data_IF_238927820751
#
_entry.id   IF_238927820751
#
_cell.length_a   1.000
_cell.length_b   1.000
_cell.length_c   1.000
_cell.angle_alpha   90.00
_cell.angle_beta   90.00
_cell.angle_gamma   90.00
#
_symmetry.space_group_name_H-M   'P 1'
#
loop_
_entity.id
_entity.type
_entity.pdbx_description
1 polymer ?
#
# COMPACT_ATOMS: atom_id res chain seq x y z
N UNK A 1 3.92 9.74 -22.35
CA UNK A 1 5.14 9.50 -21.53
C UNK A 1 5.06 8.34 -21.14
N UNK A 2 6.85 7.39 -20.94
CA UNK A 2 6.64 6.35 -20.28
C UNK A 2 6.81 6.32 -19.01
N UNK A 3 6.57 5.57 -18.18
CA UNK A 3 6.81 5.77 -17.21
C UNK A 3 8.19 5.98 -16.31
N UNK A 4 8.05 6.66 -15.17
CA UNK A 4 9.40 6.79 -14.84
C UNK A 4 9.96 5.38 -13.63
N UNK A 5 11.23 5.40 -13.36
CA UNK A 5 11.57 3.64 -12.93
C UNK A 5 11.04 3.89 -11.50
N UNK A 6 11.05 4.96 -10.69
CA UNK A 6 10.17 4.68 -9.79
C UNK A 6 8.94 4.68 -9.58
N UNK A 7 7.85 5.04 -11.00
CA UNK A 7 6.69 4.90 -10.94
C UNK A 7 6.69 3.38 -11.15
N UNK A 8 7.52 2.50 -12.20
CA UNK A 8 7.48 0.98 -12.46
C UNK A 8 8.27 0.47 -10.83
N UNK A 9 9.01 0.90 -10.16
CA UNK A 9 8.77 0.03 -8.94
C UNK A 9 8.02 0.16 -8.00
N UNK A 10 7.06 1.37 -8.11
CA UNK A 10 5.66 1.41 -7.31
C UNK A 10 4.78 0.19 -7.66
N UNK A 11 4.56 0.17 -9.10
CA UNK A 11 3.62 -0.41 -9.41
C UNK A 11 3.95 -2.04 -8.88
N UNK A 12 5.32 -2.22 -9.50
CA UNK A 12 6.01 -3.35 -8.66
C UNK A 12 5.51 -3.76 -7.66
N UNK A 13 5.69 -3.19 -6.90
CA UNK A 13 5.46 -3.34 -5.22
C UNK A 13 4.16 -3.91 -4.92
N UNK A 14 3.27 -3.25 -5.25
CA UNK A 14 1.74 -2.87 -5.16
C UNK A 14 1.23 -4.37 -5.74
N UNK A 15 1.30 -4.66 -6.76
CA UNK A 15 0.89 -6.14 -7.13
C UNK A 15 1.60 -7.30 -6.69
N UNK A 16 2.94 -7.12 -6.12
CA UNK A 16 3.51 -8.02 -5.00
C UNK A 16 2.57 -8.40 -3.74
N UNK A 17 2.25 -7.35 -3.07
CA UNK A 17 1.54 -7.07 -1.90
C UNK A 17 0.03 -7.86 -2.25
N UNK A 18 -0.52 -7.34 -3.62
CA UNK A 18 -1.78 -7.49 -3.72
C UNK A 18 -1.96 -8.98 -4.21
N UNK A 19 -0.85 -9.52 -4.89
CA UNK A 19 -0.68 -11.10 -4.95
C UNK A 19 -0.54 -12.14 -3.69
N UNK A 20 0.41 -11.09 -2.48
CA UNK A 20 0.63 -11.85 -0.94
C UNK A 20 -0.76 -11.92 -0.42
N UNK A 21 -0.95 -10.48 -0.23
CA UNK A 21 -2.98 -10.71 0.72
C UNK A 21 -3.67 -11.95 0.05
N UNK A 22 -3.76 -11.81 -1.76
CA UNK A 22 -4.83 -12.60 -2.39
C UNK A 22 -4.20 -14.17 -2.22
N UNK A 23 -3.05 -14.41 -1.70
CA UNK A 23 -2.56 -15.89 -1.05
C UNK A 23 -2.61 -16.39 0.05
N UNK A 24 -2.74 -15.31 1.17
CA UNK A 24 -3.54 -15.30 2.53
C UNK A 24 -5.00 -15.07 2.81
N UNK A 25 -5.73 -15.10 1.85
CA UNK A 25 -7.49 -15.27 1.51
C UNK A 25 -8.20 -13.44 1.12
N UNK A 26 -7.50 -12.54 1.09
CA UNK A 26 -7.44 -11.37 1.79
C UNK A 26 -7.51 -10.74 -0.42
N UNK A 27 -8.65 -10.32 -0.90
CA UNK A 27 -8.48 -9.84 -2.04
C UNK A 27 -8.74 -8.05 -1.46
N UNK A 28 -7.79 -7.03 -1.70
CA UNK A 28 -7.19 -6.06 -1.55
C UNK A 28 -7.38 -5.07 -3.01
N UNK A 29 -7.84 -4.05 -2.77
CA UNK A 29 -7.80 -3.09 -4.37
C UNK A 29 -6.67 -2.87 -4.23
N UNK A 30 -5.92 -2.51 -5.77
CA UNK A 30 -4.63 -2.18 -5.90
C UNK A 30 -4.80 -0.22 -5.27
N UNK A 31 -5.95 0.80 -4.88
CA UNK A 31 -5.70 1.42 -5.00
C UNK A 31 -5.91 1.65 -2.76
N UNK A 32 -6.27 0.44 -2.75
CA UNK A 32 -5.88 0.60 -1.27
C UNK A 32 -4.71 0.35 -0.39
N UNK A 33 -4.30 -0.70 -1.33
CA UNK A 33 -2.68 -1.14 -1.44
C UNK A 33 -1.82 0.15 -1.39
N UNK A 34 -2.09 1.39 -2.88
CA UNK A 34 -1.30 2.03 -2.68
C UNK A 34 -1.55 3.14 -1.34
N UNK A 35 -2.20 2.94 -1.00
CA UNK A 35 -2.61 4.23 0.04
C UNK A 35 -1.95 3.36 1.56
N UNK A 36 -1.68 2.57 1.39
CA UNK A 36 -1.17 1.85 2.72
C UNK A 36 0.09 1.63 2.48
N UNK A 37 0.62 1.71 1.26
CA UNK A 37 2.22 1.79 0.95
C UNK A 37 2.72 3.19 1.31
N UNK A 38 1.73 4.10 0.74
CA UNK A 38 1.78 5.72 1.62
C UNK A 38 1.92 5.98 3.16
N UNK A 39 0.60 5.20 3.74
CA UNK A 39 1.26 5.21 4.64
C UNK A 39 2.20 4.77 5.81
N UNK A 40 2.40 3.69 5.52
CA UNK A 40 3.52 2.80 5.89
C UNK A 40 4.83 3.58 5.49
N UNK A 41 5.04 4.12 4.80
CA UNK A 41 6.44 5.40 4.36
C UNK A 41 6.29 6.23 5.03
N UNK A 42 5.52 7.12 5.23
CA UNK A 42 5.07 8.38 5.77
C UNK A 42 4.71 8.52 7.50
N UNK A 43 4.89 6.91 7.70
CA UNK A 43 4.66 7.01 9.33
C UNK A 43 6.18 6.69 9.94
N UNK A 44 6.77 7.72 10.62
CA UNK A 44 8.26 7.69 11.24
C UNK A 44 8.78 7.19 11.85
N UNK A 45 7.41 6.19 12.54
CA UNK A 45 7.94 4.87 13.75
C UNK A 45 8.25 3.65 11.99
N UNK A 46 8.20 3.46 11.02
CA UNK A 46 8.56 2.62 10.17
C UNK A 46 10.14 3.21 9.76
N UNK A 47 10.59 4.13 10.16
CA UNK A 47 12.36 4.46 9.61
C UNK A 47 12.44 4.20 8.45
N UNK A 48 11.46 4.80 7.23
CA UNK A 48 11.99 5.37 5.76
C UNK A 48 12.56 6.59 5.89
N UNK A 49 13.51 6.49 4.74
CA UNK A 49 13.92 7.86 4.93
C UNK A 49 13.46 8.24 3.06
N UNK A 50 12.74 9.63 3.09
CA UNK A 50 12.43 9.81 2.02
C UNK A 50 13.31 10.54 0.64
N UNK A 51 14.63 10.91 1.29
CA UNK A 51 15.59 11.46 0.49
C UNK A 51 16.65 10.93 -0.07
N UNK A 52 16.37 9.26 0.70
CA UNK A 52 17.21 8.18 -0.09
C UNK A 52 16.50 7.39 -1.22
N UNK A 53 17.31 6.41 -2.03
CA UNK A 53 16.75 5.75 -2.97
C UNK A 53 16.30 4.31 -2.09
N UNK A 54 15.42 3.78 -2.38
CA UNK A 54 15.11 2.28 -1.53
C UNK A 54 15.72 1.59 -2.34
N UNK A 55 16.58 0.96 -1.09
CA UNK A 55 17.25 -0.59 -1.28
C UNK A 55 16.07 -1.65 -1.51
N UNK A 56 16.57 -2.57 -2.14
CA UNK A 56 15.96 -3.73 -2.25
C UNK A 56 15.76 -4.69 -0.76
N UNK A 57 16.33 -4.28 0.37
CA UNK A 57 16.12 -4.19 2.14
C UNK A 57 14.54 -3.76 1.93
N UNK A 58 14.54 -2.57 1.98
CA UNK A 58 13.51 -1.78 1.93
C UNK A 58 12.49 -1.85 1.61
N UNK A 59 12.49 -2.24 0.21
CA UNK A 59 11.42 -2.94 -0.73
C UNK A 59 10.94 -3.85 0.15
N UNK A 60 11.75 -4.98 0.60
CA UNK A 60 10.66 -6.00 1.00
C UNK A 60 10.17 -5.98 2.41
N UNK A 61 10.61 -4.83 3.68
CA UNK A 61 10.53 -4.11 4.68
C UNK A 61 9.26 -3.63 4.39
N UNK A 62 8.87 -2.91 3.38
CA UNK A 62 7.84 -2.14 2.88
C UNK A 62 6.43 -3.12 2.64
N UNK A 63 6.87 -4.30 1.79
CA UNK A 63 6.22 -5.54 1.35
C UNK A 63 5.27 -6.02 2.58
N UNK A 64 6.04 -5.98 3.88
CA UNK A 64 6.23 -7.00 5.25
C UNK A 64 5.09 -6.16 6.71
N UNK A 65 5.46 -4.70 6.38
CA UNK A 65 4.91 -3.85 6.92
C UNK A 65 3.31 -3.70 6.21
N UNK A 66 3.34 -3.60 4.66
CA UNK A 66 1.78 -3.32 4.47
C UNK A 66 1.32 -4.67 4.53
N UNK A 67 1.72 -5.62 4.52
CA UNK A 67 1.14 -7.16 4.87
C UNK A 67 0.70 -6.98 6.03
N UNK A 68 1.42 -7.44 6.97
CA UNK A 68 0.83 -7.24 8.17
C UNK A 68 -0.09 -6.22 8.29
N UNK A 69 -0.38 -4.72 8.18
CA UNK A 69 -1.80 -3.99 8.26
C UNK A 69 -2.74 -4.58 7.78
N UNK A 70 -2.59 -4.93 6.61
CA UNK A 70 -3.88 -5.38 5.38
C UNK A 70 -4.35 -6.82 5.99
N UNK A 71 -3.67 -7.51 6.46
CA UNK A 71 -3.90 -9.27 7.16
C UNK A 71 -5.18 -8.87 8.30
N UNK A 72 -4.33 -7.54 8.96
CA UNK A 72 -5.10 -7.43 10.66
C UNK A 72 -6.53 -6.76 10.30
N UNK A 73 -7.33 -8.43 9.91
CA UNK A 73 -8.55 -7.36 9.71
C UNK A 73 -9.74 -7.63 11.13
N UNK A 74 -9.04 -7.97 12.44
CA UNK A 74 -9.38 -7.16 13.50
C UNK A 74 -9.07 -6.10 14.03
N UNK A 75 -8.22 -4.99 13.02
CA UNK A 75 -7.80 -3.59 13.34
C UNK A 75 -8.88 -2.50 12.54
N UNK A 76 -9.95 -2.46 13.38
CA UNK A 76 -10.75 -1.28 13.17
C UNK A 76 -10.32 0.01 12.82
N UNK A 77 -9.08 0.22 12.52
CA UNK A 77 -8.66 1.59 11.54
C UNK A 77 -8.34 1.22 10.09
N UNK A 78 -8.05 -0.19 10.10
CA UNK A 78 -8.02 -1.05 8.81
C UNK A 78 -9.55 -0.53 7.66
N UNK A 79 -11.04 -1.18 8.56
CA UNK A 79 -12.39 -0.69 8.41
C UNK A 79 -12.19 0.81 7.63
N UNK A 80 -11.60 1.49 8.93
CA UNK A 80 -12.02 2.83 8.47
C UNK A 80 -11.72 3.40 6.57
N UNK A 81 -10.19 3.15 6.66
CA UNK A 81 -9.41 3.31 5.43
C UNK A 81 -10.71 2.66 4.65
N UNK A 82 -10.47 1.04 5.00
CA UNK A 82 -11.79 0.55 3.65
C UNK A 82 -12.74 1.65 3.61
N UNK A 83 -13.74 1.91 4.11
CA UNK A 83 -14.86 2.96 3.83
C UNK A 83 -13.85 4.20 3.77
N UNK A 84 -13.05 4.65 3.35
CA UNK A 84 -12.64 5.98 3.20
C UNK A 84 -12.38 5.66 1.62
N UNK A 85 -12.03 4.76 1.19
CA UNK A 85 -11.18 4.25 -0.18
C UNK A 85 -12.44 4.10 -0.92
N UNK A 86 -13.32 3.39 -0.48
CA UNK A 86 -14.67 3.01 -1.36
C UNK A 86 -16.00 4.08 -1.29
N UNK A 87 -15.46 5.47 -0.75
CA UNK A 87 -16.39 6.59 -0.68
C UNK A 87 -15.66 7.37 -1.64
N UNK A 88 -14.55 7.79 -1.92
CA UNK A 88 -13.77 8.06 -2.95
C UNK A 88 -13.87 7.44 -4.05
N UNK A 89 -13.41 6.10 -4.03
CA UNK A 89 -13.46 5.78 -5.32
C UNK A 89 -14.75 5.59 -6.11
N UNK A 90 -15.89 5.89 -5.58
CA UNK A 90 -17.55 5.64 -6.08
C UNK A 90 -18.34 7.27 -6.29
N UNK A 91 -17.48 7.96 -5.33
CA UNK A 91 -18.48 9.64 -5.02
C UNK A 91 -17.70 10.88 -4.81
N UNK A 92 -16.29 10.54 -5.09
CA UNK A 92 -15.63 12.32 -5.15
C UNK A 92 -15.27 12.44 -6.42
N UNK A 93 -15.05 10.89 -7.57
CA UNK A 93 -14.08 11.26 -9.00
C UNK A 93 -16.22 11.99 -9.83
N UNK A 94 -17.35 12.16 -9.45
CA UNK A 94 -18.28 12.21 -10.22
C UNK A 94 -18.55 13.72 -10.00
N UNK A 95 -17.48 14.51 -9.68
CA UNK A 95 -17.58 16.21 -9.66
C UNK A 95 -17.30 16.58 -11.25
#
# INVERSE_FOLDING_TARGET
MPPTQAESVIRSIIREIGQECAAHGEIVSETLIAFMVKAVVLDPSNGFNMDRTLMKSDVQNLVQLCMTRLLDTKNPSLDTIKMQVYFDMNYTNRA
#
